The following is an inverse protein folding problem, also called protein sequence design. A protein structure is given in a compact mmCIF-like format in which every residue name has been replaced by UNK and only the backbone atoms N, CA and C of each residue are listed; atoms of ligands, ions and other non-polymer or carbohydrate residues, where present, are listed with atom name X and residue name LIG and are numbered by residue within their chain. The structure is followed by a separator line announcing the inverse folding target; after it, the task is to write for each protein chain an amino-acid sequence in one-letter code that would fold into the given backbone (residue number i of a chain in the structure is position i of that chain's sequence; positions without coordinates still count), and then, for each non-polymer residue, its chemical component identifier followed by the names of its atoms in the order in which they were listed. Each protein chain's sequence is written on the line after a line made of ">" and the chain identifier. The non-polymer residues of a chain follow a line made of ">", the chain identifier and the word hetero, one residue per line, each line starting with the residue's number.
data_IF_907270231497
#
_entry.id   IF_907270231497
#
_cell.length_a   1.000
_cell.length_b   1.000
_cell.length_c   1.000
_cell.angle_alpha   90.00
_cell.angle_beta   90.00
_cell.angle_gamma   90.00
#
_symmetry.space_group_name_H-M   'P 1'
#
loop_
_entity.id
_entity.type
_entity.pdbx_description
1 polymer ?
#
# COMPACT_ATOMS: atom_id res chain seq x y z
N UNK A 1 -0.96 -20.78 18.37
CA UNK A 1 -0.13 -21.30 17.13
C UNK A 1 0.74 -20.19 17.04
N UNK A 2 1.73 -19.69 17.24
CA UNK A 2 2.75 -18.58 16.89
C UNK A 2 2.63 -18.09 15.17
N UNK A 3 2.03 -17.72 14.45
CA UNK A 3 2.29 -17.56 13.13
C UNK A 3 4.05 -17.01 12.78
N UNK A 4 4.57 -17.78 11.79
CA UNK A 4 5.79 -17.12 11.62
C UNK A 4 5.96 -16.20 10.56
N UNK A 5 7.16 -15.17 10.52
CA UNK A 5 6.81 -14.33 10.03
C UNK A 5 7.50 -14.29 8.68
N UNK A 6 8.09 -15.49 8.66
CA UNK A 6 9.01 -16.10 7.46
C UNK A 6 8.26 -15.70 6.15
N UNK A 7 6.74 -16.58 6.15
CA UNK A 7 6.00 -16.19 4.54
C UNK A 7 6.13 -14.68 4.28
N UNK A 8 5.84 -14.04 5.01
CA UNK A 8 5.26 -12.35 5.03
C UNK A 8 6.09 -11.71 4.18
N UNK A 9 8.24 -12.16 4.85
CA UNK A 9 9.15 -11.60 4.45
C UNK A 9 9.54 -12.23 3.21
N UNK A 10 9.50 -13.14 2.73
CA UNK A 10 9.68 -14.17 1.54
C UNK A 10 8.57 -13.41 0.34
N UNK A 11 7.25 -12.91 0.20
CA UNK A 11 6.63 -12.50 -0.14
C UNK A 11 7.34 -11.14 -0.88
N UNK A 12 7.36 -10.10 0.58
CA UNK A 12 7.42 -8.79 0.26
C UNK A 12 8.89 -9.05 -0.74
N UNK A 13 9.77 -9.63 -0.29
CA UNK A 13 11.13 -9.47 -0.87
C UNK A 13 10.97 -10.42 -1.96
N UNK A 14 10.29 -10.95 -2.71
CA UNK A 14 9.81 -11.49 -4.06
C UNK A 14 9.62 -10.95 -4.73
N UNK A 15 8.51 -10.08 -4.66
CA UNK A 15 7.90 -9.17 -5.41
C UNK A 15 9.15 -7.87 -5.55
N UNK A 16 10.03 -7.14 -4.73
CA UNK A 16 10.72 -6.41 -4.99
C UNK A 16 12.01 -7.19 -5.65
N UNK A 17 12.29 -8.45 -5.62
CA UNK A 17 13.13 -9.15 -6.59
C UNK A 17 12.56 -8.99 -7.91
N UNK A 18 11.55 -9.18 -8.15
CA UNK A 18 11.25 -9.14 -9.49
C UNK A 18 10.66 -7.78 -10.04
N UNK A 19 10.28 -6.74 -9.53
CA UNK A 19 10.62 -5.50 -9.64
C UNK A 19 12.42 -4.80 -10.07
N UNK A 20 13.47 -5.45 -9.29
CA UNK A 20 14.82 -5.08 -9.88
C UNK A 20 14.63 -5.98 -10.99
N UNK A 21 14.73 -6.96 -10.88
CA UNK A 21 14.80 -8.08 -12.38
C UNK A 21 14.61 -7.47 -13.58
N UNK A 22 12.71 -7.10 -13.93
CA UNK A 22 12.22 -6.62 -14.28
C UNK A 22 13.00 -4.59 -15.14
N UNK A 23 13.38 -4.24 -14.42
CA UNK A 23 14.02 -2.88 -14.44
C UNK A 23 15.57 -3.29 -15.26
N UNK A 24 16.55 -4.75 -14.77
CA UNK A 24 17.51 -4.58 -15.40
C UNK A 24 17.35 -5.38 -16.79
N UNK A 25 16.42 -5.92 -17.07
CA UNK A 25 16.31 -6.35 -18.43
C UNK A 25 15.51 -5.51 -19.24
N UNK A 26 14.73 -4.01 -19.08
CA UNK A 26 14.60 -3.65 -19.80
C UNK A 26 13.10 -3.59 -19.93
N UNK A 27 12.70 -4.38 -19.00
CA UNK A 27 10.89 -4.69 -19.48
C UNK A 27 10.42 -3.72 -17.95
N UNK A 28 10.53 -2.54 -18.32
CA UNK A 28 10.23 -1.84 -17.22
C UNK A 28 8.30 -1.50 -17.62
N UNK A 29 8.23 -1.58 -18.67
CA UNK A 29 6.10 -1.42 -19.21
C UNK A 29 5.49 -2.53 -18.89
N UNK A 30 6.33 -3.33 -18.31
CA UNK A 30 5.54 -4.51 -17.62
C UNK A 30 5.20 -4.36 -16.04
N UNK A 31 6.42 -3.02 -15.42
CA UNK A 31 6.17 -3.10 -14.04
C UNK A 31 4.88 -2.23 -13.82
N UNK A 32 4.28 -1.43 -14.59
CA UNK A 32 3.32 -0.37 -14.76
C UNK A 32 1.93 -1.00 -14.02
N UNK A 33 1.58 -2.64 -14.28
CA UNK A 33 0.65 -3.03 -13.93
C UNK A 33 1.11 -4.13 -13.08
N UNK A 34 2.04 -5.18 -12.92
CA UNK A 34 2.89 -5.64 -11.87
C UNK A 34 3.00 -5.51 -10.59
N UNK A 35 3.54 -4.26 -10.59
CA UNK A 35 3.55 -3.26 -9.24
C UNK A 35 2.55 -3.07 -8.60
N UNK A 36 1.33 -2.05 -9.11
CA UNK A 36 0.21 -1.62 -8.23
C UNK A 36 -0.31 -3.32 -8.01
N UNK A 37 -0.78 -3.93 -8.99
CA UNK A 37 -1.20 -5.54 -8.64
C UNK A 37 -0.58 -6.17 -7.94
N UNK A 38 0.54 -6.72 -7.90
CA UNK A 38 1.54 -7.54 -6.83
C UNK A 38 0.98 -6.58 -5.33
N UNK A 39 1.34 -5.73 -5.36
CA UNK A 39 1.81 -4.57 -3.67
C UNK A 39 0.00 -5.05 -3.22
N UNK A 40 -0.82 -5.19 -4.45
CA UNK A 40 -2.30 -4.87 -3.36
C UNK A 40 -2.36 -6.68 -3.13
N UNK A 41 -1.95 -7.41 -3.77
CA UNK A 41 -1.87 -9.14 -3.67
C UNK A 41 -1.06 -9.20 -2.16
N UNK A 42 0.08 -8.77 -2.38
CA UNK A 42 0.96 -8.80 -0.74
C UNK A 42 0.16 -8.03 0.32
N UNK A 43 -0.40 -6.90 -0.05
CA UNK A 43 -1.88 -5.78 1.17
C UNK A 43 -2.38 -6.53 1.85
N UNK A 44 -3.14 -7.23 0.80
CA UNK A 44 -4.39 -8.43 1.50
C UNK A 44 -4.02 -9.27 2.09
N UNK A 45 -2.97 -10.23 1.50
CA UNK A 45 -2.04 -11.35 2.55
C UNK A 45 -1.53 -10.77 3.82
N UNK A 46 -0.90 -9.79 3.69
CA UNK A 46 -0.28 -9.25 5.26
C UNK A 46 -1.37 -8.53 5.97
N UNK A 47 -2.48 -8.14 5.34
CA UNK A 47 -3.49 -7.19 6.39
C UNK A 47 -4.36 -8.83 6.94
N UNK A 48 -4.82 -9.76 6.23
CA UNK A 48 -5.36 -10.86 6.50
C UNK A 48 -4.43 -12.00 7.94
N UNK A 49 -2.97 -11.56 7.28
CA UNK A 49 -2.35 -12.58 8.54
C UNK A 49 -1.43 -12.19 9.43
N UNK A 50 -0.97 -11.00 9.33
CA UNK A 50 0.34 -10.31 9.80
C UNK A 50 0.26 -8.60 9.97
N UNK A 51 -1.03 -8.19 10.86
CA UNK A 51 -1.59 -7.05 10.29
C UNK A 51 -0.38 -5.79 10.92
N UNK A 52 0.75 -6.19 11.71
CA UNK A 52 2.06 -5.00 11.81
C UNK A 52 2.69 -5.08 10.99
N UNK A 53 2.99 -6.43 9.99
CA UNK A 53 3.89 -6.12 8.43
C UNK A 53 3.21 -5.38 7.54
N UNK A 54 1.64 -5.44 7.85
CA UNK A 54 1.11 -4.73 6.84
C UNK A 54 1.04 -3.37 6.87
N UNK A 55 0.87 -2.75 8.00
CA UNK A 55 1.03 -1.29 8.49
C UNK A 55 2.28 -0.63 7.80
N UNK A 56 3.70 -1.62 8.43
CA UNK A 56 4.75 -0.88 7.77
C UNK A 56 4.68 -1.31 6.25
N UNK A 57 4.86 -1.91 5.66
CA UNK A 57 4.48 -2.54 4.35
C UNK A 57 3.99 -0.99 3.74
N UNK A 58 2.30 -1.00 4.12
CA UNK A 58 1.98 0.42 3.82
C UNK A 58 2.71 1.62 3.90
N UNK A 59 3.48 1.99 4.78
CA UNK A 59 4.24 2.54 5.19
C UNK A 59 5.33 3.23 4.12
N UNK A 60 6.48 1.77 3.98
CA UNK A 60 6.78 1.62 2.60
C UNK A 60 6.45 2.42 1.45
N UNK A 61 5.31 1.12 0.65
CA UNK A 61 4.72 1.77 -0.65
C UNK A 61 4.25 3.20 -0.45
N UNK A 62 4.34 4.51 0.22
CA UNK A 62 4.29 5.73 -0.13
C UNK A 62 5.74 6.30 -0.34
N UNK A 63 6.52 5.45 0.10
CA UNK A 63 8.07 5.79 -0.56
C UNK A 63 8.28 5.32 -1.75
N UNK A 64 8.30 3.94 -1.86
CA UNK A 64 8.68 3.23 -2.95
C UNK A 64 7.97 3.48 -3.96
N UNK A 65 6.43 3.65 -4.14
CA UNK A 65 5.68 3.85 -5.33
C UNK A 65 6.15 5.35 -6.30
N UNK A 66 6.34 6.39 -6.23
CA UNK A 66 6.54 7.56 -6.75
C UNK A 66 8.86 6.97 -6.83
N UNK A 67 9.09 6.44 -6.36
CA UNK A 67 10.41 6.18 -6.47
C UNK A 67 10.21 5.36 -7.76
N UNK A 68 9.48 3.93 -7.54
CA UNK A 68 9.53 3.13 -8.65
C UNK A 68 8.98 3.50 -10.15
N UNK A 69 7.95 4.08 -9.58
CA UNK A 69 7.48 4.58 -10.94
C UNK A 69 8.67 5.63 -11.56
N UNK A 70 9.51 6.52 -11.08
CA UNK A 70 10.64 7.39 -11.40
C UNK A 70 11.49 6.75 -12.63
N UNK A 71 11.72 5.27 -11.41
CA UNK A 71 12.77 4.14 -12.19
C UNK A 71 12.06 3.95 -13.68
N UNK A 72 10.88 3.64 -13.40
CA UNK A 72 9.89 3.25 -15.02
C UNK A 72 9.71 4.38 -15.71
N UNK A 73 9.78 5.62 -15.75
CA UNK A 73 9.68 6.62 -16.81
C UNK A 73 10.74 6.71 -17.32
N UNK A 74 12.04 6.47 -16.41
CA UNK A 74 13.19 6.94 -16.98
C UNK A 74 13.65 5.62 -18.05
N UNK A 75 13.37 4.45 -17.24
CA UNK A 75 13.77 3.35 -18.47
C UNK A 75 13.58 2.99 -19.72
N UNK A 76 11.86 3.45 -19.75
CA UNK A 76 10.62 3.80 -20.64
C UNK A 76 10.99 5.00 -21.53
N UNK A 77 11.77 6.44 -21.60
CA UNK A 77 12.33 7.16 -21.60
C UNK A 77 11.29 8.46 -22.01
N UNK A 78 9.73 8.21 -22.07
CA UNK A 78 8.54 8.91 -21.74
C UNK A 78 7.71 8.85 -20.49
N UNK A 79 7.15 9.81 -20.40
CA UNK A 79 6.17 9.85 -19.25
C UNK A 79 4.91 8.78 -19.57
N UNK A 80 5.03 7.74 -18.63
CA UNK A 80 3.93 7.13 -18.74
C UNK A 80 2.16 7.40 -18.51
N UNK A 81 1.24 7.45 -18.91
CA UNK A 81 -0.06 8.31 -18.85
C UNK A 81 -0.96 7.37 -17.87
N UNK A 82 -0.48 6.12 -16.98
CA UNK A 82 -1.24 5.46 -16.08
C UNK A 82 -1.08 5.96 -14.48
N UNK A 83 -2.09 6.05 -13.86
CA UNK A 83 -2.02 6.82 -12.54
C UNK A 83 -1.20 6.91 -11.92
N UNK A 84 -0.66 7.87 -11.11
CA UNK A 84 0.57 7.99 -10.36
C UNK A 84 1.16 7.27 -9.43
N UNK A 85 -0.36 6.95 -8.67
CA UNK A 85 0.31 6.61 -7.11
C UNK A 85 -1.23 5.57 -6.84
N UNK A 86 -1.51 4.54 -7.80
CA UNK A 86 -2.52 3.86 -7.94
C UNK A 86 -2.18 2.32 -6.71
N UNK A 87 -1.06 1.98 -6.69
CA UNK A 87 -0.62 1.46 -5.92
C UNK A 87 -0.67 1.75 -4.52
N UNK A 88 -0.21 3.06 -4.28
CA UNK A 88 -0.42 2.95 -2.68
C UNK A 88 -1.72 3.47 -2.06
N UNK A 89 -2.71 3.78 -2.98
CA UNK A 89 -4.04 3.94 -3.02
C UNK A 89 -4.34 2.88 -3.05
N UNK A 90 -4.36 1.86 -3.27
CA UNK A 90 -4.75 0.62 -3.88
C UNK A 90 -4.63 -0.16 -1.95
N UNK A 91 -3.21 -0.48 -1.98
CA UNK A 91 -2.77 -1.22 -0.57
C UNK A 91 -3.12 -0.48 0.68
N UNK A 92 -3.02 1.01 0.71
CA UNK A 92 -3.92 2.33 1.80
C UNK A 92 -6.24 1.99 2.05
N UNK A 93 -6.42 1.48 1.01
CA UNK A 93 -7.73 1.57 0.46
C UNK A 93 -7.90 -0.12 1.56
N UNK A 94 -7.05 -1.08 1.30
CA UNK A 94 -7.48 -2.00 1.96
C UNK A 94 -7.64 -1.91 3.71
N UNK A 95 -7.26 -0.90 4.31
CA UNK A 95 -6.77 -0.27 5.72
C UNK A 95 -8.48 0.02 5.85
N UNK A 96 -9.12 1.02 4.81
CA UNK A 96 -10.04 1.70 5.04
C UNK A 96 -11.56 1.19 5.31
N UNK A 97 -11.51 -0.39 4.62
CA UNK A 97 -12.78 -1.13 4.62
C UNK A 97 -12.96 -1.24 6.09
N UNK A 98 -11.35 -1.88 7.05
CA UNK A 98 -11.56 -2.13 8.14
C UNK A 98 -12.72 -0.74 8.95
N UNK A 99 -11.77 0.18 8.52
CA UNK A 99 -12.10 1.47 9.44
C UNK A 99 -13.47 1.97 9.12
N UNK A 100 -14.15 1.85 7.93
CA UNK A 100 -15.60 2.20 7.15
C UNK A 100 -16.57 0.77 8.23
N UNK A 101 -16.07 -0.31 8.47
CA UNK A 101 -16.75 -1.20 9.29
C UNK A 101 -16.82 -1.22 10.69
N UNK A 102 -15.73 -0.64 11.18
CA UNK A 102 -15.44 -0.54 12.53
C UNK A 102 -15.72 0.76 12.99
N UNK A 103 -16.19 1.95 12.21
CA UNK A 103 -16.45 3.73 12.68
C UNK A 103 -17.42 3.45 13.57
N UNK A 104 -18.65 2.54 13.19
CA UNK A 104 -20.42 3.12 14.40
C UNK A 104 -19.76 2.59 15.89
N UNK A 105 -18.21 1.32 15.87
CA UNK A 105 -18.31 0.84 16.96
C UNK A 105 -17.12 1.62 17.86
N UNK A 106 -16.06 2.24 16.75
CA UNK A 106 -15.16 3.59 17.31
C UNK A 106 -16.21 4.68 17.51
N UNK A 107 -17.01 5.10 16.98
CA UNK A 107 -17.68 6.24 17.58
C UNK A 107 -18.23 5.96 18.91
N UNK A 108 -18.72 5.16 18.90
CA UNK A 108 -19.71 4.80 20.39
C UNK A 108 -18.84 4.26 21.72
N UNK A 109 -17.75 3.96 21.39
CA UNK A 109 -16.57 3.37 22.40
C UNK A 109 -15.98 4.72 22.44
N UNK A 110 -15.62 5.68 23.08
CA UNK A 110 -14.68 6.75 23.97
C UNK A 110 -13.44 6.80 23.34
N UNK A 111 -13.36 7.32 22.05
CA UNK A 111 -12.08 7.18 20.64
C UNK A 111 -11.91 8.55 20.55
N UNK A 112 -11.68 9.15 22.05
CA UNK A 112 -11.72 10.69 22.34
C UNK A 112 -11.16 11.87 20.54
N UNK A 113 -9.56 10.93 19.91
CA UNK A 113 -9.01 11.74 19.35
C UNK A 113 -10.37 12.09 18.33
N UNK A 114 -10.55 11.00 17.38
CA UNK A 114 -11.67 11.44 16.04
C UNK A 114 -12.41 11.80 16.35
N UNK A 115 -13.62 12.12 17.46
CA UNK A 115 -14.50 13.00 17.59
C UNK A 115 -13.85 14.50 17.68
N UNK A 116 -12.86 14.88 17.83
CA UNK A 116 -12.86 16.36 18.48
C UNK A 116 -12.12 16.91 17.23
N UNK A 117 -11.53 15.69 16.21
CA UNK A 117 -10.80 16.16 15.01
C UNK A 117 -12.08 16.26 14.12
N UNK A 118 -13.23 15.41 13.75
CA UNK A 118 -14.06 15.74 13.00
C UNK A 118 -15.04 16.84 13.34
N UNK A 119 -15.24 17.23 14.92
CA UNK A 119 -16.36 18.40 15.17
C UNK A 119 -15.81 19.57 14.76
N UNK A 120 -14.13 19.39 15.32
CA UNK A 120 -13.54 20.61 14.73
C UNK A 120 -13.86 21.28 13.30
N UNK A 121 -13.59 20.26 12.37
CA UNK A 121 -13.99 20.47 11.14
C UNK A 121 -15.28 20.86 10.61
N UNK A 122 -15.72 20.19 11.27
CA UNK A 122 -17.63 20.73 11.00
C UNK A 122 -18.04 21.85 11.57
N UNK A 123 -17.28 22.81 12.64
CA UNK A 123 -17.10 23.69 13.49
C UNK A 123 -16.33 25.33 12.61
N UNK A 124 -15.73 24.57 12.03
CA UNK A 124 -14.99 25.57 11.03
C UNK A 124 -15.27 25.89 9.90
N UNK A 125 -16.37 25.31 9.32
CA UNK A 125 -16.76 25.26 7.67
C UNK A 125 -18.42 25.35 8.07
#
# INVERSE_FOLDING_TARGET
>A
MTLSPVPAWRAIIGLFLIIILCLLIGAAPILIFLFPLGSLAIGLFLYQRYPILYVGFTWWMWFLTPLIRRLIDYKCGYTTPFPQELAVLLVTSISLVTLVLHFPKIYNRDGLPLRYVLRLYFMVF
#
